data_IF_209204523443
#
_entry.id   IF_209204523443
#
_cell.length_a   1.000
_cell.length_b   1.000
_cell.length_c   1.000
_cell.angle_alpha   90.00
_cell.angle_beta   90.00
_cell.angle_gamma   90.00
#
_symmetry.space_group_name_H-M   'P 1'
#
loop_
_entity.id
_entity.type
_entity.pdbx_description
1 polymer ?
#
# COMPACT_ATOMS: atom_id res chain seq x y z
N UNK A 1 22.67 28.74 -0.73
CA UNK A 1 21.63 28.76 -1.19
C UNK A 1 20.92 28.56 -0.21
N UNK A 2 19.55 28.76 -0.04
CA UNK A 2 18.95 28.90 1.08
C UNK A 2 18.16 27.62 1.21
N UNK A 3 18.14 27.16 2.56
CA UNK A 3 17.57 25.29 2.73
C UNK A 3 15.88 25.67 2.75
N UNK A 4 15.27 25.81 1.29
CA UNK A 4 13.85 25.42 1.43
C UNK A 4 13.54 24.02 2.38
N UNK A 5 12.42 24.21 3.65
CA UNK A 5 12.16 23.15 4.40
C UNK A 5 11.81 21.72 3.30
N UNK A 6 12.37 20.93 3.40
CA UNK A 6 11.35 19.62 3.27
C UNK A 6 10.39 19.66 3.92
N UNK A 7 9.08 20.01 3.16
CA UNK A 7 7.94 20.13 3.53
C UNK A 7 7.46 18.04 2.41
N UNK A 8 6.99 17.69 3.41
CA UNK A 8 6.32 15.88 2.77
C UNK A 8 4.66 16.65 2.64
N UNK A 9 4.23 15.83 1.49
CA UNK A 9 2.94 16.11 1.01
C UNK A 9 2.52 14.77 1.43
N UNK A 10 1.23 14.50 2.39
CA UNK A 10 0.76 13.16 3.21
C UNK A 10 -0.73 13.37 2.30
N UNK A 11 -0.72 12.35 1.45
CA UNK A 11 -2.09 11.77 1.25
C UNK A 11 -2.99 11.16 2.39
N UNK A 12 -3.90 11.60 3.36
CA UNK A 12 -4.71 10.56 3.53
C UNK A 12 -6.28 10.25 3.30
N UNK A 13 -6.09 9.19 2.95
CA UNK A 13 -6.94 8.19 2.19
C UNK A 13 -8.54 7.86 3.40
N UNK A 14 -9.91 8.45 3.36
CA UNK A 14 -10.69 8.11 4.14
C UNK A 14 -12.03 7.57 3.05
N UNK A 15 -12.15 6.14 2.88
CA UNK A 15 -12.86 5.59 1.61
C UNK A 15 -13.15 4.08 2.59
N UNK A 16 -14.35 3.76 1.80
CA UNK A 16 -14.79 2.19 2.46
C UNK A 16 -13.58 1.37 1.51
N UNK A 17 -14.42 0.24 1.50
CA UNK A 17 -13.65 -0.92 1.20
C UNK A 17 -13.24 -0.58 -0.87
N UNK A 18 -12.38 -0.71 -1.18
CA UNK A 18 -11.97 -0.43 -2.66
C UNK A 18 -11.57 -1.52 -3.16
N UNK A 19 -11.45 -2.12 -4.69
CA UNK A 19 -10.89 -2.80 -5.50
C UNK A 19 -9.37 -2.03 -5.69
N UNK A 20 -8.35 -2.52 -6.26
CA UNK A 20 -7.15 -2.24 -6.45
C UNK A 20 -7.52 -1.62 -7.70
N UNK A 21 -7.92 -1.58 -8.59
CA UNK A 21 -8.04 -0.78 -9.45
C UNK A 21 -8.78 0.82 -8.82
N UNK A 22 -9.96 0.93 -8.72
CA UNK A 22 -10.62 1.67 -7.55
C UNK A 22 -9.03 2.43 -6.95
N UNK A 23 -8.68 2.03 -5.79
CA UNK A 23 -7.77 2.68 -4.92
C UNK A 23 -6.49 3.00 -6.46
N UNK A 24 -5.97 2.62 -7.34
CA UNK A 24 -5.24 3.35 -8.44
C UNK A 24 -6.06 4.65 -8.95
N UNK A 25 -7.13 4.42 -9.12
CA UNK A 25 -7.57 5.63 -10.16
C UNK A 25 -7.66 6.73 -9.12
N UNK A 26 -8.39 6.73 -7.10
CA UNK A 26 -7.71 7.34 -6.35
C UNK A 26 -6.41 8.38 -6.29
N UNK A 27 -5.88 7.03 -6.45
CA UNK A 27 -4.33 7.66 -6.15
C UNK A 27 -4.06 8.57 -7.32
N UNK A 28 -4.35 7.90 -8.81
CA UNK A 28 -3.91 9.07 -9.97
C UNK A 28 -4.83 10.21 -9.91
N UNK A 29 -5.93 10.52 -9.15
CA UNK A 29 -6.59 11.73 -9.04
C UNK A 29 -5.98 12.68 -8.55
N UNK A 30 -5.53 12.13 -7.12
CA UNK A 30 -5.34 12.70 -5.95
C UNK A 30 -3.68 13.34 -6.14
N UNK A 31 -3.00 12.27 -6.99
CA UNK A 31 -1.60 12.32 -6.86
C UNK A 31 -0.84 13.83 -7.97
N UNK A 32 -1.26 13.24 -9.04
CA UNK A 32 -0.81 13.52 -10.64
C UNK A 32 -0.85 15.60 -10.25
N UNK A 33 -1.63 16.02 -9.87
CA UNK A 33 -1.64 17.60 -10.15
C UNK A 33 -0.90 18.68 -9.03
N UNK A 34 -1.50 17.40 -7.98
CA UNK A 34 -0.76 18.02 -6.12
C UNK A 34 1.15 17.52 -6.23
N UNK A 35 1.10 16.63 -6.66
CA UNK A 35 2.55 16.31 -6.00
C UNK A 35 2.18 15.54 -4.74
N UNK A 36 2.19 14.25 -4.17
CA UNK A 36 2.21 13.68 -3.19
C UNK A 36 3.30 13.19 -2.84
N UNK A 37 4.03 12.88 -1.22
CA UNK A 37 5.08 11.87 -0.87
C UNK A 37 4.72 10.99 -1.02
N UNK A 38 3.84 10.63 0.37
CA UNK A 38 2.77 9.64 0.84
C UNK A 38 1.79 9.43 0.60
N UNK A 39 0.89 8.15 0.36
CA UNK A 39 -0.42 8.08 0.97
C UNK A 39 -0.76 6.90 1.52
N UNK A 40 -1.82 7.31 2.28
CA UNK A 40 -1.96 6.26 3.54
C UNK A 40 -3.42 5.71 2.97
N UNK A 41 -3.54 4.53 2.89
CA UNK A 41 -5.07 3.67 2.96
C UNK A 41 -5.53 3.12 3.99
N UNK A 42 -6.82 3.35 4.56
CA UNK A 42 -7.22 2.43 5.63
C UNK A 42 -7.25 1.11 6.08
N UNK A 43 -7.69 0.57 7.09
CA UNK A 43 -7.39 -0.85 7.81
C UNK A 43 -8.32 -1.19 6.72
N UNK A 44 -8.11 -2.54 6.11
CA UNK A 44 -8.76 -3.61 5.32
C UNK A 44 -9.28 -2.95 3.70
N UNK A 45 -8.67 -1.72 4.02
CA UNK A 45 -9.33 -0.80 2.43
C UNK A 45 -9.59 -1.45 1.30
N UNK A 46 -8.37 -2.30 1.03
CA UNK A 46 -8.53 -2.97 -0.43
C UNK A 46 -8.83 -4.52 -0.71
N UNK A 47 -10.03 -4.33 -1.34
CA UNK A 47 -10.90 -5.81 -1.99
C UNK A 47 -9.42 -6.23 -2.71
N UNK A 48 -8.76 -7.42 -2.21
CA UNK A 48 -7.78 -7.58 -2.94
C UNK A 48 -8.54 -9.89 -2.66
N UNK A 49 -7.62 -10.85 -3.89
CA UNK A 49 -8.00 -11.89 -3.57
C UNK A 49 -6.89 -12.58 -2.15
N UNK A 50 -7.39 -13.08 -1.15
CA UNK A 50 -6.37 -13.51 -0.08
C UNK A 50 -4.79 -14.14 -0.53
N UNK A 51 -4.04 -13.50 -0.23
CA UNK A 51 -2.41 -14.44 -0.48
C UNK A 51 -2.37 -15.38 0.21
N UNK A 52 -2.27 -16.66 -0.57
CA UNK A 52 -1.45 -17.74 -0.12
C UNK A 52 -0.25 -17.46 -0.58
N UNK A 53 0.82 -17.28 -0.32
CA UNK A 53 2.29 -17.73 0.06
C UNK A 53 3.03 -19.10 0.61
N UNK A 54 3.99 -19.73 0.13
CA UNK A 54 4.53 -20.24 0.76
C UNK A 54 5.40 -19.80 1.88
N UNK A 55 5.35 -19.74 3.29
CA UNK A 55 5.80 -19.10 4.34
C UNK A 55 5.31 -17.86 4.52
N UNK A 56 3.85 -17.19 3.93
CA UNK A 56 3.41 -16.54 4.39
C UNK A 56 3.97 -15.18 4.28
N UNK A 57 4.86 -14.90 3.29
CA UNK A 57 5.39 -13.77 2.71
C UNK A 57 4.63 -12.95 1.50
N UNK A 58 4.50 -11.73 2.06
CA UNK A 58 3.63 -10.91 1.12
C UNK A 58 4.71 -10.75 -0.39
N UNK A 59 4.05 -11.09 -1.48
CA UNK A 59 4.76 -11.16 -2.89
C UNK A 59 4.42 -10.09 -4.21
N UNK A 60 5.19 -9.97 -4.80
CA UNK A 60 4.32 -9.14 -6.44
C UNK A 60 3.93 -10.16 -6.87
N UNK A 61 3.59 -11.19 -6.88
CA UNK A 61 2.68 -12.36 -7.31
C UNK A 61 0.88 -11.78 -6.96
N UNK A 62 1.11 -11.13 -6.27
CA UNK A 62 -0.51 -10.71 -5.97
C UNK A 62 -0.36 -9.44 -6.95
N UNK A 63 -2.00 -8.94 -7.66
CA UNK A 63 -1.83 -7.93 -9.40
C UNK A 63 -1.96 -6.61 -8.56
N UNK A 64 -2.33 -7.13 -7.26
CA UNK A 64 -2.91 -5.46 -6.48
C UNK A 64 -1.55 -4.99 -6.05
N UNK A 65 -0.68 -6.10 -5.46
CA UNK A 65 0.72 -5.23 -4.88
C UNK A 65 1.53 -4.58 -6.20
N UNK A 66 1.48 -6.07 -7.36
CA UNK A 66 1.89 -5.63 -8.48
C UNK A 66 1.91 -4.28 -9.24
N UNK A 67 0.51 -3.62 -9.18
CA UNK A 67 -0.17 -2.59 -9.54
C UNK A 67 0.31 -1.00 -8.64
N UNK A 68 0.15 -1.06 -7.71
CA UNK A 68 0.61 -0.40 -6.55
C UNK A 68 1.96 -0.17 -6.63
N UNK A 69 3.27 -1.44 -6.57
CA UNK A 69 3.99 -1.28 -6.80
C UNK A 69 4.67 -0.45 -8.14
N UNK A 70 4.13 -0.35 -9.61
CA UNK A 70 4.04 0.77 -10.25
C UNK A 70 3.87 1.71 -10.27
N UNK A 71 2.87 1.98 -9.49
CA UNK A 71 2.45 3.42 -9.21
C UNK A 71 3.38 3.92 -8.29
N UNK A 72 3.88 3.26 -7.65
CA UNK A 72 4.68 3.91 -6.44
C UNK A 72 6.17 4.41 -7.25
N UNK A 73 6.76 3.58 -7.90
CA UNK A 73 7.67 3.65 -8.30
C UNK A 73 7.66 4.40 -9.81
N UNK A 74 6.56 4.65 -10.37
CA UNK A 74 6.23 5.92 -11.32
C UNK A 74 6.33 7.48 -10.42
N UNK A 75 5.45 7.15 -9.49
CA UNK A 75 4.88 8.26 -8.86
C UNK A 75 6.29 9.30 -8.15
N UNK A 76 6.96 8.38 -7.68
CA UNK A 76 7.93 8.43 -6.53
C UNK A 76 7.31 8.91 -5.29
N UNK A 77 6.36 7.82 -5.19
CA UNK A 77 5.72 8.31 -3.75
C UNK A 77 5.99 7.17 -3.10
N UNK A 78 5.35 6.83 -1.32
CA UNK A 78 5.23 6.18 -0.78
C UNK A 78 3.71 5.44 -0.45
N UNK A 79 3.35 4.41 -0.32
CA UNK A 79 1.99 3.49 -0.08
C UNK A 79 2.36 2.90 1.07
N UNK A 80 1.52 3.25 2.26
CA UNK A 80 1.38 2.84 2.84
C UNK A 80 -0.79 2.34 3.06
N UNK A 81 -1.05 0.40 2.52
CA UNK A 81 -1.97 -0.32 2.40
C UNK A 81 -2.73 0.01 3.36
N UNK A 82 -2.54 0.50 4.63
CA UNK A 82 -3.35 0.26 5.60
C UNK A 82 -2.68 -1.04 5.98
N UNK A 83 -4.13 -2.09 6.29
CA UNK A 83 -3.58 -3.72 5.90
C UNK A 83 -4.37 -4.43 5.44
N UNK A 84 -4.08 -5.52 4.70
CA UNK A 84 -4.71 -6.68 4.34
C UNK A 84 -4.47 -7.74 4.47
N UNK A 85 -5.29 -8.76 4.33
CA UNK A 85 -6.02 -10.02 4.67
C UNK A 85 -4.82 -10.86 3.89
N UNK A 86 -3.40 -11.55 5.06
CA UNK A 86 -2.84 -12.62 4.55
C UNK A 86 -3.20 -14.12 4.77
N UNK A 87 -3.08 -14.66 3.90
CA UNK A 87 -3.03 -16.31 4.58
C UNK A 87 -1.78 -16.83 4.55
N UNK A 88 -1.40 -17.30 5.91
CA UNK A 88 -0.06 -18.71 5.89
C UNK A 88 -0.71 -20.13 5.43
N UNK A 89 0.45 -20.29 4.89
CA UNK A 89 0.32 -22.12 4.76
C UNK A 89 -0.08 -22.90 5.61
N UNK A 90 -0.25 -22.28 7.04
CA UNK A 90 -1.15 -23.58 8.11
C UNK A 90 -2.66 -22.55 8.46
N UNK A 91 -3.29 -22.16 7.42
CA UNK A 91 -4.22 -21.47 7.50
C UNK A 91 -4.88 -20.54 8.92
N UNK A 92 -3.36 -19.84 8.94
CA UNK A 92 -3.80 -18.57 10.04
C UNK A 92 -4.28 -17.64 8.89
N UNK A 93 -4.46 -16.37 9.34
CA UNK A 93 -5.37 -15.40 8.80
C UNK A 93 -4.72 -13.98 9.97
N UNK A 94 -4.03 -13.72 8.92
CA UNK A 94 -3.96 -12.11 9.37
C UNK A 94 -4.21 -10.85 9.48
N UNK A 95 -4.20 -9.53 9.66
CA UNK A 95 -4.43 -8.48 9.21
C UNK A 95 -2.77 -7.87 8.92
N UNK A 96 -2.73 -7.49 8.26
CA UNK A 96 -1.37 -7.17 7.91
C UNK A 96 -0.75 -5.98 6.93
N UNK A 97 -0.46 -4.87 7.74
CA UNK A 97 0.01 -3.63 7.14
C UNK A 97 1.27 -3.57 6.11
N UNK A 98 1.11 -2.47 5.29
CA UNK A 98 1.99 -3.37 3.90
C UNK A 98 2.61 -1.57 3.44
N UNK A 99 3.98 -1.76 3.30
CA UNK A 99 4.24 -0.06 3.17
C UNK A 99 5.08 -0.81 1.90
N UNK A 100 4.77 0.02 0.86
CA UNK A 100 5.73 0.27 -0.36
C UNK A 100 6.26 1.59 -0.62
N UNK A 101 7.93 1.30 -0.93
CA UNK A 101 8.38 2.94 -1.41
C UNK A 101 8.43 3.07 -2.78
N UNK A 102 9.18 4.45 -2.81
CA UNK A 102 9.17 4.97 -3.90
C UNK A 102 10.31 4.40 -5.08
N UNK A 103 10.80 3.29 -4.87
CA UNK A 103 11.20 2.71 -5.68
C UNK A 103 10.51 1.50 -6.31
N UNK A 104 9.15 1.52 -5.61
CA UNK A 104 8.05 0.57 -5.75
C UNK A 104 8.39 -0.94 -5.42
N UNK A 105 9.42 -1.19 -4.06
CA UNK A 105 9.46 -2.27 -3.58
C UNK A 105 9.05 -2.24 -2.12
N UNK A 106 8.62 -3.54 -1.55
CA UNK A 106 8.01 -3.71 -0.45
C UNK A 106 8.74 -3.75 0.73
N UNK A 107 8.74 -2.44 1.13
CA UNK A 107 9.84 -2.08 2.29
C UNK A 107 9.17 -2.20 3.71
N UNK A 108 8.27 -2.94 4.12
CA UNK A 108 7.72 -3.30 5.58
C UNK A 108 6.60 -3.65 5.33
N UNK A 109 6.41 -4.67 6.08
CA UNK A 109 5.09 -5.57 6.56
C UNK A 109 5.20 -6.00 8.26
N UNK A 110 3.94 -5.67 8.27
CA UNK A 110 3.85 -5.46 10.01
C UNK A 110 2.50 -6.74 10.02
N UNK A 111 2.37 -7.70 10.86
CA UNK A 111 1.39 -8.45 11.40
C UNK A 111 0.59 -7.75 13.10
N UNK A 112 -0.91 -7.30 12.31
CA UNK A 112 -1.59 -6.98 14.02
C UNK A 112 -1.66 -7.93 15.30
N UNK A 113 -0.78 -7.58 15.75
CA UNK A 113 -0.92 -8.43 17.15
C UNK A 113 -2.32 -8.28 17.73
N UNK A 114 -2.81 -9.50 17.97
CA UNK A 114 -4.68 -9.82 18.67
C UNK A 114 -3.54 -9.64 19.98
N UNK A 115 -3.98 -9.34 21.37
CA UNK A 115 -3.98 -9.64 22.25
C UNK A 115 -4.73 -10.69 22.88
#
# INVERSE_FOLDING_TARGET
RPYLPLAMRVLVCQTPKLTYVQAIELLQRETVECGCDLALLPEMALEHPPQCTCQGELTFENVALHMLSRFARQHKIYIVLGSVEERTPFAKIYDTCIVIDRQGELLLQYRKQSV
#
